data_IF_176259509783
#
_entry.id   IF_176259509783
#
_cell.length_a   1.000
_cell.length_b   1.000
_cell.length_c   1.000
_cell.angle_alpha   90.00
_cell.angle_beta   90.00
_cell.angle_gamma   90.00
#
_symmetry.space_group_name_H-M   'P 1'
#
loop_
_entity.id
_entity.type
_entity.pdbx_description
1 polymer ?
#
# COMPACT_ATOMS: atom_id res chain seq x y z
N UNK A 1 -20.31 26.60 8.61
CA UNK A 1 -20.10 25.09 9.22
C UNK A 1 -19.77 23.65 8.11
N UNK A 2 -21.22 23.97 7.23
CA UNK A 2 -20.88 22.41 5.78
C UNK A 2 -19.44 22.64 5.66
N UNK A 3 -19.01 23.90 4.67
CA UNK A 3 -17.38 23.69 3.75
C UNK A 3 -16.86 23.47 4.96
N UNK A 4 -16.17 23.26 6.38
CA UNK A 4 -15.45 23.12 7.02
C UNK A 4 -15.77 21.70 7.23
N UNK A 5 -16.67 21.22 7.22
CA UNK A 5 -16.89 19.53 7.52
C UNK A 5 -16.66 19.02 5.99
N UNK A 6 -16.49 19.38 5.12
CA UNK A 6 -16.57 18.98 3.85
C UNK A 6 -15.05 19.36 3.70
N UNK A 7 -14.14 20.11 4.15
CA UNK A 7 -12.64 19.90 4.35
C UNK A 7 -11.83 18.95 4.96
N UNK A 8 -12.62 18.47 6.16
CA UNK A 8 -12.18 17.58 6.91
C UNK A 8 -12.46 16.53 6.34
N UNK A 9 -13.73 16.00 6.30
CA UNK A 9 -13.77 14.49 5.23
C UNK A 9 -12.95 14.30 3.89
N UNK A 10 -12.77 15.91 3.00
CA UNK A 10 -11.93 15.66 1.55
C UNK A 10 -10.93 15.26 2.77
N UNK A 11 -10.01 16.22 3.64
CA UNK A 11 -8.59 15.79 4.13
C UNK A 11 -8.20 14.33 5.08
N UNK A 12 -9.57 13.82 4.94
CA UNK A 12 -9.50 12.21 5.89
C UNK A 12 -9.58 11.38 4.68
N UNK A 13 -10.01 11.41 3.45
CA UNK A 13 -10.09 10.94 2.19
C UNK A 13 -9.01 10.77 1.36
N UNK A 14 -8.22 12.15 1.44
CA UNK A 14 -6.86 12.27 0.49
C UNK A 14 -5.72 11.17 1.75
N UNK A 15 -6.07 11.04 3.76
CA UNK A 15 -4.86 10.26 4.15
C UNK A 15 -5.40 8.93 3.71
N UNK A 16 -6.49 8.72 3.08
CA UNK A 16 -7.24 7.12 3.09
C UNK A 16 -6.64 6.65 1.98
N UNK A 17 -6.50 7.84 0.72
CA UNK A 17 -6.20 7.77 -0.77
C UNK A 17 -4.19 7.42 -0.79
N UNK A 18 -4.12 8.08 0.36
CA UNK A 18 -2.42 7.64 0.56
C UNK A 18 -1.70 6.38 0.41
N UNK A 19 -2.65 5.64 1.42
CA UNK A 19 -2.44 4.26 1.37
C UNK A 19 -2.19 3.49 0.19
N UNK A 20 -2.50 3.67 -0.89
CA UNK A 20 -2.57 3.45 -2.25
C UNK A 20 -1.45 4.28 -3.18
N UNK A 21 -0.76 5.42 -2.69
CA UNK A 21 -0.11 5.94 -3.35
C UNK A 21 -0.49 7.62 -3.96
N UNK A 22 -1.34 7.58 -3.31
CA UNK A 22 -1.62 9.18 -3.96
C UNK A 22 -1.12 10.08 -3.30
N UNK A 23 -0.63 11.64 -3.60
CA UNK A 23 -0.43 12.15 -3.29
C UNK A 23 -1.28 12.70 -1.85
N UNK A 24 -1.08 13.10 -0.69
CA UNK A 24 -1.14 13.43 0.81
C UNK A 24 -0.74 14.59 1.42
N UNK A 25 -1.51 15.76 1.99
CA UNK A 25 -0.88 16.84 2.64
C UNK A 25 -1.04 16.71 4.08
N UNK A 26 0.10 16.57 4.90
CA UNK A 26 -0.32 15.56 6.04
C UNK A 26 -0.74 17.39 7.31
N UNK A 27 -0.67 18.27 6.56
CA UNK A 27 -0.42 19.48 7.03
C UNK A 27 -1.46 20.21 7.73
N UNK A 28 -2.22 19.54 8.64
CA UNK A 28 -3.53 19.83 9.04
C UNK A 28 -3.78 21.55 10.09
N UNK A 29 -2.69 22.22 10.21
CA UNK A 29 -3.21 23.48 10.53
C UNK A 29 -4.16 24.59 10.04
N UNK A 30 -4.35 24.49 8.62
CA UNK A 30 -5.00 25.66 7.69
C UNK A 30 -6.59 25.06 8.29
N UNK A 31 -6.48 23.61 8.65
CA UNK A 31 -8.13 23.21 8.84
C UNK A 31 -8.09 23.86 10.49
N UNK A 32 -7.11 23.65 11.62
CA UNK A 32 -7.49 24.03 12.42
C UNK A 32 -7.32 25.47 12.72
N UNK A 33 -6.77 26.22 12.19
CA UNK A 33 -6.99 27.63 12.03
C UNK A 33 -8.35 27.86 11.50
N UNK A 34 -9.08 27.95 10.65
CA UNK A 34 -10.88 27.71 9.87
C UNK A 34 -11.37 27.38 11.31
N UNK A 35 -11.01 25.92 11.91
CA UNK A 35 -11.79 25.51 13.28
C UNK A 35 -12.26 26.36 14.26
N UNK A 36 -11.30 26.98 15.13
CA UNK A 36 -11.03 27.75 15.99
C UNK A 36 -10.92 29.47 15.54
N UNK A 37 -11.44 30.11 14.58
CA UNK A 37 -12.33 31.04 13.94
C UNK A 37 -13.55 30.50 13.74
N UNK A 38 -13.93 29.89 13.08
CA UNK A 38 -15.26 29.38 13.05
C UNK A 38 -15.73 29.52 14.46
N UNK A 39 -15.20 28.49 15.42
CA UNK A 39 -15.88 28.14 16.91
C UNK A 39 -15.81 29.63 17.60
N UNK A 40 -14.73 30.45 17.25
CA UNK A 40 -15.10 31.72 18.27
C UNK A 40 -16.09 32.63 18.04
N UNK A 41 -16.35 32.76 16.09
CA UNK A 41 -17.00 33.94 15.94
C UNK A 41 -18.47 33.11 16.57
N UNK A 42 -18.89 32.18 16.27
CA UNK A 42 -19.94 31.56 16.55
C UNK A 42 -20.56 31.50 18.31
N UNK A 43 -19.31 31.56 18.89
CA UNK A 43 -19.32 31.51 20.56
C UNK A 43 -19.82 32.77 20.90
N UNK A 44 -19.16 34.01 20.08
CA UNK A 44 -19.85 35.24 20.47
C UNK A 44 -21.14 35.63 19.88
N UNK A 45 -21.92 34.55 19.16
CA UNK A 45 -23.31 35.09 18.56
C UNK A 45 -24.04 34.01 19.29
N UNK A 46 -23.92 33.07 19.61
CA UNK A 46 -24.70 31.71 20.12
C UNK A 46 -24.36 31.15 21.95
N UNK A 47 -24.48 31.93 22.25
CA UNK A 47 -24.65 31.87 24.18
C UNK A 47 -25.70 31.91 24.60
N UNK A 48 -26.88 31.33 25.29
CA UNK A 48 -26.76 30.15 26.11
C UNK A 48 -27.71 29.18 25.73
N UNK A 49 -28.42 29.26 24.28
CA UNK A 49 -29.41 28.09 24.15
C UNK A 49 -28.87 26.87 22.75
N UNK A 50 -27.81 26.76 21.55
CA UNK A 50 -27.47 25.69 21.09
C UNK A 50 -25.70 25.92 21.13
N UNK A 51 -24.54 25.40 21.84
CA UNK A 51 -23.66 25.12 21.37
C UNK A 51 -24.03 23.71 20.51
N UNK A 52 -23.36 24.14 18.86
CA UNK A 52 -23.85 23.08 18.13
C UNK A 52 -23.06 22.46 18.43
N UNK A 53 -23.87 20.57 18.69
CA UNK A 53 -23.10 19.54 19.44
C UNK A 53 -22.01 18.70 17.90
N UNK A 54 -22.19 19.22 17.00
CA UNK A 54 -21.66 18.46 15.94
C UNK A 54 -20.13 18.79 15.75
N UNK A 55 -20.30 20.45 16.09
CA UNK A 55 -18.66 21.08 15.84
C UNK A 55 -17.42 20.58 16.49
N UNK A 56 -17.66 20.26 17.86
CA UNK A 56 -16.68 19.66 18.77
C UNK A 56 -16.38 18.12 19.07
N UNK A 57 -17.42 17.52 17.87
CA UNK A 57 -17.23 16.21 18.25
C UNK A 57 -16.81 15.85 16.48
N UNK A 58 -16.93 16.83 15.92
CA UNK A 58 -16.47 16.39 14.31
C UNK A 58 -14.51 17.21 14.19
N UNK A 59 -14.25 17.63 15.28
CA UNK A 59 -13.12 17.86 15.26
C UNK A 59 -11.56 17.25 15.60
N UNK A 60 -12.34 15.66 16.28
CA UNK A 60 -11.04 14.62 16.37
C UNK A 60 -10.77 14.32 15.30
N UNK A 61 -9.41 13.99 14.97
CA UNK A 61 -9.13 13.26 13.70
C UNK A 61 -7.51 12.27 14.28
N UNK A 62 -7.20 11.73 13.10
CA UNK A 62 -6.40 10.46 13.73
C UNK A 62 -5.41 11.04 12.76
N UNK A 63 -4.81 11.66 13.40
CA UNK A 63 -3.24 12.52 12.63
C UNK A 63 -2.37 11.70 11.77
N UNK A 64 -1.52 10.54 12.73
CA UNK A 64 -1.31 9.74 12.21
C UNK A 64 -2.02 8.35 12.64
N UNK A 65 -2.45 7.73 11.45
CA UNK A 65 -2.69 6.46 11.15
C UNK A 65 -1.84 5.04 11.75
N UNK A 66 -2.73 4.37 12.68
CA UNK A 66 -1.83 3.13 13.02
C UNK A 66 -1.36 1.81 11.92
N UNK A 67 -0.36 1.32 11.94
CA UNK A 67 -0.07 0.09 10.56
C UNK A 67 -1.45 -0.19 9.85
N UNK A 68 -1.42 -0.35 9.15
CA UNK A 68 -2.83 -0.94 8.71
C UNK A 68 -2.51 -2.41 8.40
N UNK A 69 -1.52 -3.28 8.69
CA UNK A 69 -1.54 -4.46 9.08
C UNK A 69 -0.58 -4.20 10.02
N UNK A 70 -1.54 -5.40 11.15
CA UNK A 70 -0.75 -5.13 12.65
C UNK A 70 -0.81 -6.38 13.38
N UNK A 71 0.75 -6.85 13.12
CA UNK A 71 0.90 -8.30 13.59
C UNK A 71 0.94 -8.10 15.20
N UNK A 72 0.28 -8.72 16.14
CA UNK A 72 -0.24 -9.36 17.15
C UNK A 72 1.06 -9.38 18.31
N UNK A 73 1.20 -8.69 19.25
CA UNK A 73 2.60 -8.65 20.35
C UNK A 73 3.18 -7.58 19.91
N UNK A 74 3.82 -6.99 18.10
CA UNK A 74 4.40 -5.98 17.72
C UNK A 74 3.57 -4.95 18.38
N UNK A 75 4.93 -3.68 18.94
CA UNK A 75 4.79 -2.66 19.12
C UNK A 75 4.26 -1.88 17.63
N UNK A 76 3.60 -0.32 18.29
CA UNK A 76 3.18 0.53 17.05
C UNK A 76 2.39 1.77 17.55
N UNK A 77 2.80 2.84 17.11
CA UNK A 77 2.09 3.86 17.58
C UNK A 77 1.58 4.50 16.49
N UNK A 78 0.36 5.99 17.30
CA UNK A 78 -0.72 6.56 16.68
C UNK A 78 -0.54 7.97 17.11
N UNK A 79 -0.95 8.65 15.99
CA UNK A 79 -1.31 10.22 17.04
C UNK A 79 -2.51 10.71 16.75
N UNK A 80 -3.57 11.08 17.76
CA UNK A 80 -4.65 11.93 17.30
C UNK A 80 -4.56 12.84 18.00
N UNK A 81 -4.84 13.89 17.08
CA UNK A 81 -5.29 15.02 17.27
C UNK A 81 -6.50 16.09 17.43
N UNK A 82 -6.84 17.01 17.84
CA UNK A 82 -8.22 18.09 18.81
C UNK A 82 -7.93 19.18 18.15
N UNK A 83 -8.75 19.14 16.61
CA UNK A 83 -8.83 20.93 16.45
C UNK A 83 -9.38 22.07 17.06
N UNK A 84 -9.75 21.67 17.85
CA UNK A 84 -10.29 22.48 18.85
C UNK A 84 -9.75 22.76 20.15
N UNK A 85 -8.64 22.35 20.42
CA UNK A 85 -7.92 22.26 21.48
C UNK A 85 -7.52 23.11 22.89
N UNK A 86 -7.17 24.49 21.38
CA UNK A 86 -7.02 26.26 22.73
C UNK A 86 -8.44 26.29 23.13
N UNK A 87 -9.64 25.44 22.70
CA UNK A 87 -10.27 25.90 23.76
C UNK A 87 -10.90 24.63 24.57
N UNK A 88 -10.17 23.98 24.96
CA UNK A 88 -10.40 23.20 25.58
C UNK A 88 -10.70 23.72 27.38
N UNK A 89 -11.47 23.79 28.18
CA UNK A 89 -11.50 23.88 29.26
C UNK A 89 -10.53 23.68 30.36
N UNK A 90 -9.66 24.93 30.94
CA UNK A 90 -8.62 24.63 31.74
C UNK A 90 -9.44 23.67 32.78
N UNK A 91 -8.11 22.39 33.68
CA UNK A 91 -8.47 21.57 34.11
C UNK A 91 -7.89 20.55 34.35
N UNK A 92 -8.48 19.23 34.98
CA UNK A 92 -8.00 17.70 34.24
C UNK A 92 -7.29 17.60 33.03
N UNK A 93 -6.03 16.82 33.09
CA UNK A 93 -5.67 16.20 32.08
C UNK A 93 -6.73 15.35 31.06
N UNK A 94 -6.93 15.54 30.19
CA UNK A 94 -7.62 15.00 29.05
C UNK A 94 -7.69 13.96 28.44
N UNK A 95 -7.86 12.34 28.71
CA UNK A 95 -7.33 11.29 29.16
C UNK A 95 -8.15 10.80 27.58
N UNK A 96 -7.71 10.11 26.45
CA UNK A 96 -8.31 9.83 25.21
C UNK A 96 -7.72 8.15 25.75
N UNK A 97 -8.92 6.78 25.60
CA UNK A 97 -8.38 5.89 25.56
C UNK A 97 -8.85 5.17 24.04
N UNK A 98 -7.75 4.22 23.60
CA UNK A 98 -8.14 3.46 22.44
C UNK A 98 -8.82 1.90 23.00
N UNK A 99 -10.01 1.64 21.92
CA UNK A 99 -10.36 0.32 21.66
C UNK A 99 -10.13 -0.21 20.39
N UNK A 100 -9.93 -1.53 20.40
CA UNK A 100 -9.96 -2.12 18.98
C UNK A 100 -11.12 -2.72 19.14
N UNK A 101 -12.00 -2.10 17.47
CA UNK A 101 -13.49 -2.36 17.43
C UNK A 101 -13.46 -3.30 16.26
N UNK A 102 -14.09 -4.48 15.89
CA UNK A 102 -14.50 -5.32 14.56
C UNK A 102 -15.33 -4.06 13.74
N UNK A 103 -15.95 -4.87 12.33
CA UNK A 103 -16.71 -4.07 11.76
C UNK A 103 -18.09 -4.07 11.80
N UNK A 104 -18.39 -4.84 12.37
CA UNK A 104 -20.00 -4.46 13.08
C UNK A 104 -20.05 -3.27 14.67
N UNK A 105 -18.89 -3.49 15.04
CA UNK A 105 -19.17 -2.57 15.95
C UNK A 105 -18.45 -1.31 15.19
N UNK A 106 -17.93 -1.16 14.74
CA UNK A 106 -17.92 0.27 13.51
C UNK A 106 -18.99 0.86 12.75
N UNK A 107 -19.71 -0.32 12.55
CA UNK A 107 -21.06 0.46 11.67
C UNK A 107 -22.04 0.87 13.21
N UNK A 108 -21.62 0.52 14.36
CA UNK A 108 -22.68 0.35 15.41
C UNK A 108 -22.17 1.78 16.54
N UNK A 109 -21.07 1.97 16.06
CA UNK A 109 -20.60 3.67 17.12
C UNK A 109 -21.50 3.71 18.04
N UNK A 110 -23.20 4.45 17.95
CA UNK A 110 -23.87 5.00 18.92
C UNK A 110 -24.49 3.80 19.66
N UNK A 111 -24.28 2.47 19.91
CA UNK A 111 -25.58 1.66 20.28
C UNK A 111 -24.49 1.08 21.74
N UNK A 112 -25.15 0.54 22.94
CA UNK A 112 -24.24 -0.01 24.05
C UNK A 112 -23.10 -0.84 23.43
N UNK A 113 -21.80 -0.29 24.22
CA UNK A 113 -20.27 -1.05 24.12
C UNK A 113 -20.39 -2.61 23.86
N UNK A 114 -20.61 -3.46 22.69
CA UNK A 114 -20.25 -4.78 22.71
C UNK A 114 -19.36 -5.33 23.19
N UNK A 115 -19.50 -6.87 23.67
CA UNK A 115 -18.21 -7.33 24.25
C UNK A 115 -16.58 -7.25 23.09
N UNK A 116 -15.73 -6.96 24.25
CA UNK A 116 -14.46 -6.56 23.99
C UNK A 116 -14.04 -7.84 23.07
N UNK A 117 -13.38 -7.07 21.47
CA UNK A 117 -12.92 -7.82 20.65
C UNK A 117 -11.27 -8.09 20.53
N UNK A 118 -10.76 -6.96 21.22
CA UNK A 118 -9.35 -7.52 21.51
C UNK A 118 -8.79 -7.17 22.98
N UNK A 119 -7.26 -7.10 23.62
CA UNK A 119 -7.20 -6.32 24.40
C UNK A 119 -5.77 -6.25 23.97
N UNK A 120 -5.82 -4.01 24.21
CA UNK A 120 -4.90 -3.59 23.75
C UNK A 120 -3.69 -2.69 24.83
N UNK A 121 -2.51 -3.02 24.62
CA UNK A 121 -1.78 -2.31 25.63
C UNK A 121 -1.12 -1.09 25.55
N UNK A 122 -1.07 -0.59 26.80
CA UNK A 122 -0.63 1.37 26.28
C UNK A 122 -2.15 1.94 25.31
N UNK A 123 -2.93 1.63 25.68
CA UNK A 123 -4.19 2.18 24.76
C UNK A 123 -4.55 3.59 25.39
N UNK A 124 -3.99 3.70 26.46
CA UNK A 124 -4.43 5.75 26.85
C UNK A 124 -3.55 6.65 26.81
N UNK A 125 -3.77 7.83 26.07
CA UNK A 125 -2.53 8.87 25.88
C UNK A 125 -3.74 10.01 26.65
N UNK A 126 -2.69 10.99 26.87
CA UNK A 126 -2.80 12.18 27.78
C UNK A 126 -2.85 13.22 26.36
N UNK A 127 -4.04 13.76 25.96
CA UNK A 127 -4.21 14.94 25.14
C UNK A 127 -3.30 16.20 25.35
N UNK A 128 -2.29 16.25 25.01
CA UNK A 128 -0.88 17.61 25.25
C UNK A 128 -1.49 18.52 24.35
N UNK A 129 -1.32 20.08 24.82
CA UNK A 129 -1.28 21.28 24.21
C UNK A 129 0.21 21.49 23.93
N UNK A 130 0.79 21.64 22.47
CA UNK A 130 1.96 21.82 22.39
C UNK A 130 2.05 23.47 22.15
N UNK A 131 2.50 24.47 22.91
CA UNK A 131 2.31 25.71 22.45
C UNK A 131 3.00 26.61 21.42
N UNK A 132 4.38 25.78 21.22
CA UNK A 132 5.10 26.41 19.69
C UNK A 132 4.47 26.00 18.38
N UNK A 133 3.98 24.43 18.24
CA UNK A 133 2.78 24.52 16.65
C UNK A 133 1.29 24.48 17.17
N UNK A 134 1.15 25.59 18.11
CA UNK A 134 -0.40 25.55 18.82
C UNK A 134 -1.37 24.27 18.75
N UNK A 135 -1.17 23.14 18.19
CA UNK A 135 -1.62 21.90 18.59
C UNK A 135 -1.31 21.20 19.30
N UNK A 136 -2.96 20.32 19.53
CA UNK A 136 -2.97 19.70 20.40
C UNK A 136 -3.63 18.06 20.48
N UNK A 137 -2.68 17.40 20.68
CA UNK A 137 -2.80 15.87 20.12
C UNK A 137 -2.61 14.62 21.34
N UNK A 138 -3.15 13.72 21.34
CA UNK A 138 -2.43 12.63 21.96
C UNK A 138 -1.82 11.48 21.53
N UNK A 139 -0.76 11.01 21.90
CA UNK A 139 0.35 10.60 21.12
C UNK A 139 0.44 9.01 21.52
N UNK A 140 0.04 8.05 21.39
CA UNK A 140 0.11 6.63 22.16
C UNK A 140 1.20 6.19 21.04
N UNK A 141 1.88 5.44 22.31
CA UNK A 141 3.48 5.04 21.80
C UNK A 141 3.54 3.88 22.36
N UNK A 142 4.16 2.95 21.58
CA UNK A 142 4.59 1.58 22.48
C UNK A 142 3.10 1.10 22.46
N UNK A 143 2.26 1.17 21.53
CA UNK A 143 0.62 0.13 21.46
C UNK A 143 0.95 -1.35 21.49
N UNK A 144 0.68 -2.02 21.77
CA UNK A 144 0.46 -3.62 21.26
C UNK A 144 -1.19 -4.55 21.31
N UNK A 145 -1.46 -5.06 20.40
CA UNK A 145 -2.83 -6.45 20.05
C UNK A 145 -2.14 -6.86 20.94
N UNK A 146 -2.18 -7.39 22.49
CA UNK A 146 -1.94 -8.88 22.94
C UNK A 146 -2.79 -10.02 22.76
N UNK A 147 -4.04 -9.69 22.47
CA UNK A 147 -5.43 -10.63 22.10
C UNK A 147 -6.48 -10.24 20.91
N UNK A 148 -6.49 -10.74 20.39
CA UNK A 148 -8.02 -10.58 19.16
C UNK A 148 -8.23 -12.13 19.17
N UNK A 149 -10.30 -11.63 19.46
CA UNK A 149 -11.51 -12.06 19.03
C UNK A 149 -11.56 -12.16 17.60
N UNK A 150 -11.78 -13.44 17.14
CA UNK A 150 -12.00 -13.37 15.81
C UNK A 150 -13.43 -13.71 15.63
N UNK A 151 -14.31 -13.25 14.41
CA UNK A 151 -15.75 -13.64 14.05
C UNK A 151 -15.54 -15.25 13.69
N UNK A 152 -16.30 -16.05 13.91
CA UNK A 152 -16.93 -17.53 13.21
C UNK A 152 -16.92 -17.41 11.89
N UNK A 153 -16.08 -17.72 10.76
CA UNK A 153 -15.78 -17.42 9.44
C UNK A 153 -16.86 -18.31 9.01
N UNK A 154 -17.71 -17.70 7.90
CA UNK A 154 -18.41 -18.43 6.87
C UNK A 154 -18.04 -19.21 5.78
N UNK A 155 -18.00 -20.39 4.93
CA UNK A 155 -17.30 -20.50 4.50
C UNK A 155 -15.45 -20.42 3.79
N UNK A 156 -15.37 -19.84 2.77
CA UNK A 156 -13.73 -19.39 2.34
C UNK A 156 -13.08 -18.21 2.81
N UNK A 157 -13.97 -17.65 3.93
CA UNK A 157 -13.29 -16.43 4.27
C UNK A 157 -11.79 -16.33 4.87
N UNK A 158 -10.92 -15.77 4.83
CA UNK A 158 -9.61 -15.70 5.37
C UNK A 158 -9.58 -14.61 6.38
N UNK A 159 -8.88 -15.14 7.53
CA UNK A 159 -8.63 -14.50 9.14
C UNK A 159 -7.97 -13.04 7.79
N UNK A 160 -7.25 -12.65 7.09
CA UNK A 160 -6.58 -11.43 6.42
C UNK A 160 -7.46 -10.65 5.59
N UNK A 161 -8.50 -11.22 5.78
CA UNK A 161 -10.11 -10.51 5.43
C UNK A 161 -10.80 -9.20 5.93
N UNK A 162 -10.66 -10.13 7.19
CA UNK A 162 -11.22 -9.57 8.81
C UNK A 162 -10.91 -8.32 9.30
N UNK A 163 -11.41 -7.20 8.93
CA UNK A 163 -11.39 -5.81 9.37
C UNK A 163 -11.64 -5.35 10.60
N UNK A 164 -10.83 -4.47 11.04
CA UNK A 164 -11.21 -3.83 12.33
C UNK A 164 -10.56 -2.75 12.58
N UNK A 165 -10.66 -2.01 13.59
CA UNK A 165 -10.25 -0.41 13.24
C UNK A 165 -9.84 -0.30 14.62
N UNK A 166 -8.99 1.26 15.13
CA UNK A 166 -9.02 1.69 16.48
C UNK A 166 -9.99 2.82 16.77
N UNK A 167 -11.21 2.77 17.84
CA UNK A 167 -11.83 3.79 18.47
C UNK A 167 -10.95 4.29 19.46
N UNK A 168 -10.66 5.74 19.31
CA UNK A 168 -10.26 6.81 19.97
C UNK A 168 -11.52 7.11 20.50
N UNK A 169 -11.68 7.16 22.15
CA UNK A 169 -12.58 8.25 22.64
C UNK A 169 -12.08 8.76 23.78
N UNK A 170 -13.07 9.98 24.25
CA UNK A 170 -12.90 10.50 25.47
C UNK A 170 -13.90 11.53 25.69
N UNK A 171 -14.31 12.53 26.68
CA UNK A 171 -15.07 13.24 27.24
C UNK A 171 -14.17 14.53 27.35
N UNK A 172 -15.04 15.72 26.99
CA UNK A 172 -14.24 16.95 26.75
C UNK A 172 -14.97 18.25 26.89
N UNK A 173 -14.60 18.61 27.76
CA UNK A 173 -15.06 20.06 28.14
C UNK A 173 -14.54 21.63 27.25
N UNK A 174 -15.28 21.84 26.79
CA UNK A 174 -14.79 23.28 25.97
C UNK A 174 -14.91 24.89 26.89
N UNK A 175 -14.54 25.66 26.77
CA UNK A 175 -14.62 27.01 27.76
C UNK A 175 -15.63 27.40 27.07
N UNK A 176 -16.63 27.79 28.50
CA UNK A 176 -17.94 28.37 27.86
C UNK A 176 -19.17 27.15 27.74
N UNK A 177 -19.20 26.12 27.35
CA UNK A 177 -19.95 25.01 27.38
C UNK A 177 -20.18 24.27 29.15
N UNK A 178 -20.89 24.48 29.40
CA UNK A 178 -21.47 23.32 30.57
C UNK A 178 -21.54 22.28 30.77
N UNK A 179 -21.64 21.65 29.41
CA UNK A 179 -21.87 20.43 29.37
C UNK A 179 -20.71 19.55 28.51
N UNK A 180 -20.31 18.71 28.79
CA UNK A 180 -18.92 17.83 28.26
C UNK A 180 -19.64 16.78 26.83
N UNK A 181 -19.07 16.67 26.53
CA UNK A 181 -18.84 16.48 25.13
C UNK A 181 -18.28 14.91 24.78
N UNK A 182 -18.47 14.19 24.69
CA UNK A 182 -17.84 12.68 24.71
C UNK A 182 -17.56 13.05 22.87
N UNK A 183 -16.46 12.93 22.45
CA UNK A 183 -16.12 12.55 21.23
C UNK A 183 -15.41 11.66 21.04
N UNK A 184 -15.37 10.61 19.85
CA UNK A 184 -15.06 9.63 18.84
C UNK A 184 -14.67 9.44 18.07
N UNK A 185 -13.29 8.55 17.54
CA UNK A 185 -13.31 8.63 16.11
C UNK A 185 -12.40 7.50 15.68
N UNK A 186 -12.74 6.71 14.62
CA UNK A 186 -12.06 5.31 14.33
C UNK A 186 -11.26 6.02 13.48
N UNK A 187 -10.20 4.89 13.41
CA UNK A 187 -9.07 4.87 12.56
C UNK A 187 -9.79 4.55 10.74
N UNK A 188 -8.51 4.54 10.00
CA UNK A 188 -8.37 3.51 8.97
C UNK A 188 -8.67 2.48 9.10
N UNK A 189 -9.19 1.30 8.76
CA UNK A 189 -9.64 -0.09 8.56
C UNK A 189 -7.97 -0.45 9.00
N UNK A 190 -7.84 -1.53 9.81
CA UNK A 190 -6.75 -2.35 9.80
C UNK A 190 -6.50 -3.96 9.56
N UNK A 191 -5.75 -4.87 9.22
CA UNK A 191 -6.11 -5.95 9.29
C UNK A 191 -5.38 -6.71 10.10
N UNK A 192 -5.30 -7.01 11.74
CA UNK A 192 -5.12 -7.95 12.47
C UNK A 192 -3.86 -9.68 11.62
N UNK A 193 -2.91 -9.48 11.95
CA UNK A 193 -2.03 -10.66 11.98
C UNK A 193 -1.26 -11.23 12.87
N UNK A 194 -1.42 -12.71 12.60
CA UNK A 194 -0.67 -13.66 13.72
C UNK A 194 1.20 -14.09 13.12
N UNK A 195 1.51 -13.94 11.81
CA UNK A 195 2.62 -14.67 11.62
C UNK A 195 2.58 -13.62 10.45
N UNK A 196 3.97 -13.25 10.03
CA UNK A 196 4.51 -12.45 9.03
C UNK A 196 4.45 -13.02 7.06
N UNK A 197 3.82 -14.01 7.24
CA UNK A 197 3.61 -15.10 5.78
C UNK A 197 2.06 -14.54 5.67
N UNK A 198 0.94 -13.79 6.87
CA UNK A 198 0.09 -13.64 6.16
C UNK A 198 -0.29 -11.68 5.97
N UNK A 199 1.50 -10.75 5.76
CA UNK A 199 1.27 -9.81 5.22
C UNK A 199 0.42 -9.45 4.26
N UNK A 200 1.05 -9.99 3.07
CA UNK A 200 0.79 -10.11 1.49
C UNK A 200 -0.43 -9.99 1.40
N UNK A 201 -1.32 -11.28 2.04
CA UNK A 201 -2.80 -11.49 1.95
C UNK A 201 -3.69 -10.26 2.81
N UNK A 202 -2.98 -9.75 3.90
CA UNK A 202 -3.74 -8.66 4.57
C UNK A 202 -3.59 -7.37 3.89
N UNK A 203 -2.23 -7.18 3.40
CA UNK A 203 -2.20 -5.93 2.35
C UNK A 203 -3.15 -5.38 1.38
N UNK A 204 -3.65 -7.35 0.52
CA UNK A 204 -4.65 -6.98 -0.27
C UNK A 204 -5.82 -6.53 0.18
N UNK A 205 -6.42 -6.50 1.42
CA UNK A 205 -7.63 -6.58 1.76
C UNK A 205 -7.54 -4.56 2.00
N UNK A 206 -6.75 -4.36 2.63
CA UNK A 206 -6.27 -3.07 2.93
C UNK A 206 -6.46 -2.40 1.54
N UNK A 207 -5.66 -2.84 0.70
CA UNK A 207 -5.40 -2.28 -0.71
C UNK A 207 -6.77 -2.36 -1.77
N UNK A 208 -7.32 -2.78 -1.62
CA UNK A 208 -8.49 -3.37 -1.97
C UNK A 208 -9.87 -1.97 -1.57
N UNK A 209 -9.97 -2.47 -0.06
CA UNK A 209 -10.74 -1.42 0.93
C UNK A 209 -10.20 0.44 0.33
N UNK A 210 -9.20 0.64 0.43
CA UNK A 210 -8.19 2.30 0.02
C UNK A 210 -9.06 2.37 -1.28
N UNK A 211 -8.75 1.48 -2.32
CA UNK A 211 -8.75 1.79 -3.40
C UNK A 211 -10.50 2.27 -3.98
N UNK A 212 -11.44 0.76 -3.57
CA UNK A 212 -12.98 0.77 -4.01
C UNK A 212 -13.97 1.30 -2.89
N UNK A 213 -13.21 2.06 -2.18
CA UNK A 213 -14.20 2.66 -0.69
C UNK A 213 -14.95 3.74 -1.57
N UNK A 214 -15.87 4.54 -1.11
CA UNK A 214 -17.61 5.31 -1.21
C UNK A 214 -16.89 5.92 -0.14
N UNK A 215 -17.01 7.28 -0.56
CA UNK A 215 -17.61 8.33 0.24
C UNK A 215 -18.54 8.29 1.15
N UNK A 216 -18.22 8.54 2.52
CA UNK A 216 -19.35 8.64 3.60
C UNK A 216 -19.79 6.74 3.20
N UNK A 217 -19.59 5.63 2.73
CA UNK A 217 -19.73 4.53 3.14
C UNK A 217 -20.02 4.05 4.71
N UNK A 218 -20.75 3.18 4.48
CA UNK A 218 -20.79 2.59 6.15
C UNK A 218 -19.65 1.54 6.09
N UNK A 219 -18.83 1.61 7.07
CA UNK A 219 -17.62 1.10 7.68
C UNK A 219 -18.35 -0.39 7.46
N UNK A 220 -17.24 -1.24 6.91
CA UNK A 220 -15.93 -1.14 6.34
C UNK A 220 -16.25 -1.43 4.32
N UNK A 221 -17.78 -1.25 4.30
CA UNK A 221 -18.38 -1.65 2.85
C UNK A 221 -17.41 -1.27 1.51
N UNK A 222 -17.27 -2.31 0.76
CA UNK A 222 -16.63 -2.21 -0.28
C UNK A 222 -17.33 -2.93 -0.87
N UNK A 223 -17.39 -2.69 -2.73
CA UNK A 223 -17.68 -3.54 -3.62
C UNK A 223 -17.05 -5.00 -3.49
N UNK A 224 -17.50 -6.17 -4.43
CA UNK A 224 -16.91 -7.28 -4.76
C UNK A 224 -16.00 -7.11 -5.85
N UNK A 225 -16.77 -6.44 -7.02
CA UNK A 225 -16.50 -6.08 -8.13
C UNK A 225 -16.21 -5.10 -8.79
N UNK A 226 -15.07 -4.55 -9.92
CA UNK A 226 -14.48 -3.53 -10.12
C UNK A 226 -14.45 -3.20 -11.35
N UNK A 227 -14.78 -1.96 -12.39
CA UNK A 227 -13.83 -2.08 -13.53
C UNK A 227 -12.48 -2.39 -13.38
N UNK A 228 -11.73 -2.78 -14.60
CA UNK A 228 -10.55 -2.83 -14.52
C UNK A 228 -10.09 -2.04 -14.76
N UNK A 229 -10.02 -0.53 -15.07
CA UNK A 229 -9.42 0.70 -15.49
C UNK A 229 -9.48 0.74 -14.10
N UNK A 230 -10.49 0.87 -13.09
CA UNK A 230 -9.86 1.81 -11.58
C UNK A 230 -9.19 0.62 -11.03
N UNK A 231 -8.63 -0.79 -11.09
CA UNK A 231 -8.13 -1.79 -10.76
C UNK A 231 -6.46 -1.53 -11.32
N UNK A 232 -6.34 -1.15 -12.49
CA UNK A 232 -5.31 -0.73 -13.41
C UNK A 232 -4.82 0.16 -12.50
N UNK A 233 -5.63 1.30 -12.85
CA UNK A 233 -5.08 2.89 -12.04
C UNK A 233 -4.68 2.68 -10.53
N UNK A 234 -5.22 2.27 -9.82
CA UNK A 234 -4.84 1.05 -8.54
C UNK A 234 -3.54 0.69 -8.21
N UNK A 235 -3.29 0.07 -9.57
CA UNK A 235 -1.87 -1.09 -9.29
C UNK A 235 -0.76 0.33 -9.86
N UNK A 236 -0.94 0.96 -10.79
CA UNK A 236 -0.38 1.82 -11.20
C UNK A 236 0.01 2.95 -9.91
N UNK A 237 -1.15 3.58 -9.76
CA UNK A 237 -0.11 4.53 -8.62
C UNK A 237 0.18 3.54 -7.41
N UNK A 238 0.03 2.38 -6.86
CA UNK A 238 0.62 1.89 -5.98
C UNK A 238 2.21 1.61 -6.17
N UNK A 239 2.30 1.05 -7.34
CA UNK A 239 3.54 0.82 -7.73
C UNK A 239 4.24 1.91 -8.19
N UNK A 240 4.08 2.69 -8.58
CA UNK A 240 4.99 4.32 -8.74
C UNK A 240 5.43 4.63 -7.18
N UNK A 241 4.42 4.76 -6.44
CA UNK A 241 4.54 4.95 -5.17
C UNK A 241 5.66 4.06 -4.42
N UNK A 242 5.35 2.75 -4.73
CA UNK A 242 6.28 1.61 -3.28
C UNK A 242 7.81 1.48 -4.07
N UNK A 243 7.32 1.73 -5.49
CA UNK A 243 8.92 1.83 -6.59
C UNK A 243 10.12 3.45 -6.57
N UNK A 244 8.96 4.40 -5.44
CA UNK A 244 9.51 5.62 -5.86
C UNK A 244 9.76 6.01 -6.90
N UNK A 245 9.65 5.33 -8.37
CA UNK A 245 9.65 6.34 -9.78
C UNK A 245 8.49 6.82 -10.55
N UNK A 246 8.81 7.80 -11.09
CA UNK A 246 7.84 8.78 -11.90
C UNK A 246 7.65 7.96 -13.55
N UNK A 247 7.88 6.58 -13.62
CA UNK A 247 7.71 5.70 -14.71
C UNK A 247 6.82 5.07 -14.72
N UNK A 248 5.53 5.42 -14.98
CA UNK A 248 4.10 4.65 -15.01
C UNK A 248 4.15 3.17 -15.56
N UNK A 249 3.03 2.33 -15.23
CA UNK A 249 2.80 0.92 -16.00
C UNK A 249 2.49 1.43 -17.70
N UNK A 250 3.07 1.50 -18.46
CA UNK A 250 2.52 1.62 -19.75
C UNK A 250 1.16 0.72 -20.40
N UNK A 251 0.81 1.40 -21.44
CA UNK A 251 -0.38 0.19 -21.81
C UNK A 251 -0.20 -1.32 -22.66
N UNK A 252 1.11 -1.56 -22.71
CA UNK A 252 1.50 -2.89 -22.68
C UNK A 252 1.22 -3.68 -21.54
N UNK A 253 1.85 -2.71 -20.43
CA UNK A 253 1.89 -3.45 -18.96
C UNK A 253 0.38 -3.64 -18.62
N UNK A 254 -0.35 -2.81 -19.04
CA UNK A 254 -1.72 -2.69 -18.38
C UNK A 254 -2.41 -3.82 -19.29
N UNK A 255 -2.33 -3.95 -20.57
CA UNK A 255 -2.79 -5.26 -21.24
C UNK A 255 -2.46 -6.43 -20.51
N UNK A 256 -1.07 -6.16 -20.52
CA UNK A 256 -0.76 -7.47 -20.11
C UNK A 256 -1.26 -8.32 -18.79
N UNK A 257 -1.83 -7.34 -17.32
CA UNK A 257 -1.97 -7.20 -16.14
C UNK A 257 -3.36 -8.32 -16.55
N UNK A 258 -4.40 -7.43 -17.45
CA UNK A 258 -5.75 -7.65 -17.94
C UNK A 258 -5.74 -9.47 -18.20
N UNK A 259 -4.85 -10.02 -19.05
CA UNK A 259 -4.53 -11.08 -19.47
C UNK A 259 -4.52 -11.86 -18.77
N UNK A 260 -3.75 -11.39 -17.80
CA UNK A 260 -3.39 -12.40 -16.27
C UNK A 260 -4.15 -12.61 -16.11
N UNK A 261 -5.01 -11.84 -15.35
CA UNK A 261 -5.97 -11.53 -13.93
C UNK A 261 -7.34 -12.36 -14.42
N UNK A 262 -7.55 -12.17 -16.28
CA UNK A 262 -8.51 -12.57 -16.12
C UNK A 262 -8.46 -14.26 -16.50
N UNK A 263 -7.26 -14.32 -17.25
CA UNK A 263 -6.85 -15.91 -17.85
C UNK A 263 -7.66 -15.44 -19.14
N UNK A 264 -6.98 -14.79 -20.26
CA UNK A 264 -7.08 -14.60 -21.46
C UNK A 264 -6.11 -14.19 -22.39
N UNK A 265 -4.72 -14.48 -22.51
CA UNK A 265 -3.84 -14.36 -23.31
C UNK A 265 -4.21 -14.16 -24.37
N UNK A 266 -5.17 -14.33 -25.55
CA UNK A 266 -5.28 -14.18 -26.95
C UNK A 266 -6.19 -12.75 -26.87
N UNK A 267 -6.45 -12.56 -26.03
CA UNK A 267 -7.77 -11.40 -25.94
C UNK A 267 -6.80 -10.29 -26.21
N UNK A 268 -7.11 -9.68 -27.37
CA UNK A 268 -6.64 -8.33 -27.94
C UNK A 268 -7.34 -6.87 -27.62
N UNK A 269 -8.91 -7.21 -27.68
CA UNK A 269 -9.79 -5.74 -27.56
C UNK A 269 -9.56 -5.16 -26.01
N UNK A 270 -10.47 -4.29 -25.82
CA UNK A 270 -10.66 -3.43 -24.91
C UNK A 270 -11.09 -4.10 -23.08
N UNK A 271 -10.17 -4.64 -22.23
CA UNK A 271 -10.03 -5.00 -20.97
C UNK A 271 -11.40 -3.55 -20.16
N UNK A 272 -10.82 -2.33 -20.35
CA UNK A 272 -11.38 -0.94 -19.42
C UNK A 272 -12.36 -1.61 -18.20
N UNK A 273 -13.61 -2.40 -18.79
CA UNK A 273 -14.92 -2.17 -18.58
C UNK A 273 -15.58 -3.21 -17.99
N UNK A 274 -14.38 -4.45 -17.99
CA UNK A 274 -14.44 -5.84 -17.44
C UNK A 274 -14.66 -5.49 -15.96
N UNK A 275 -14.92 -6.35 -15.24
CA UNK A 275 -15.60 -6.29 -14.04
C UNK A 275 -14.40 -7.73 -13.35
N UNK A 276 -13.04 -7.03 -12.92
CA UNK A 276 -12.15 -7.85 -11.68
C UNK A 276 -13.43 -7.98 -10.19
N UNK A 277 -12.95 -9.40 -9.87
CA UNK A 277 -13.29 -9.45 -8.57
C UNK A 277 -12.45 -9.85 -7.51
N UNK A 278 -12.77 -9.17 -6.56
CA UNK A 278 -11.86 -9.80 -5.04
C UNK A 278 -11.15 -11.30 -5.13
N UNK A 279 -11.89 -12.19 -5.86
CA UNK A 279 -11.37 -13.48 -5.76
C UNK A 279 -10.52 -13.60 -7.00
N UNK A 280 -10.57 -12.76 -8.11
CA UNK A 280 -9.84 -13.23 -9.18
C UNK A 280 -8.35 -12.19 -8.41
N UNK A 281 -8.79 -11.52 -7.42
CA UNK A 281 -7.32 -10.66 -7.57
C UNK A 281 -6.78 -11.50 -6.25
N UNK A 282 -7.13 -11.88 -5.21
CA UNK A 282 -6.27 -12.75 -3.93
C UNK A 282 -7.00 -13.62 -3.67
N UNK A 283 -8.17 -14.30 -3.76
CA UNK A 283 -8.83 -15.68 -3.28
C UNK A 283 -8.19 -16.81 -4.45
N UNK A 284 -8.50 -17.21 -5.56
CA UNK A 284 -7.83 -17.40 -6.72
C UNK A 284 -6.77 -17.43 -7.14
N UNK A 285 -5.90 -18.27 -7.14
CA UNK A 285 -4.68 -19.27 -7.68
C UNK A 285 -4.56 -18.21 -9.16
N UNK A 286 -3.43 -18.31 -9.84
CA UNK A 286 -3.45 -18.08 -11.06
C UNK A 286 -3.48 -19.96 -11.97
N UNK A 287 -3.75 -19.74 -12.92
CA UNK A 287 -3.67 -21.75 -13.63
C UNK A 287 -2.63 -21.85 -13.70
N UNK A 288 -2.55 -22.81 -13.18
CA UNK A 288 -1.05 -23.88 -13.58
C UNK A 288 0.14 -22.98 -12.50
N UNK A 289 -0.21 -22.43 -11.47
CA UNK A 289 0.41 -21.57 -10.24
C UNK A 289 0.01 -22.01 -8.94
N UNK A 290 0.72 -21.77 -8.18
CA UNK A 290 0.50 -22.11 -6.29
C UNK A 290 0.39 -20.66 -5.79
N UNK A 291 -0.18 -19.59 -6.19
CA UNK A 291 0.07 -18.42 -6.06
C UNK A 291 -1.35 -17.33 -6.45
N UNK A 292 -1.69 -16.08 -6.04
CA UNK A 292 -2.85 -15.66 -6.42
C UNK A 292 -2.49 -14.65 -7.65
N UNK A 293 -2.66 -13.61 -8.13
CA UNK A 293 -2.67 -12.64 -8.96
C UNK A 293 -2.05 -11.51 -8.30
N UNK A 294 -2.58 -11.51 -6.68
CA UNK A 294 -2.16 -10.10 -6.11
C UNK A 294 -0.53 -10.35 -5.79
N UNK A 295 -0.36 -11.57 -5.36
CA UNK A 295 0.75 -12.34 -4.94
C UNK A 295 1.64 -12.31 -5.63
N UNK A 296 1.66 -12.55 -6.89
CA UNK A 296 2.34 -12.48 -8.11
C UNK A 296 3.27 -10.80 -7.93
N UNK A 297 2.04 -10.05 -8.50
CA UNK A 297 2.61 -8.75 -8.78
C UNK A 297 2.67 -7.88 -7.30
N UNK A 298 3.09 -8.16 -6.29
CA UNK A 298 3.46 -7.62 -5.43
C UNK A 298 4.67 -8.18 -5.05
N UNK A 299 5.34 -9.55 -5.50
CA UNK A 299 6.47 -10.09 -5.55
C UNK A 299 7.32 -9.27 -6.43
N UNK A 300 6.71 -8.75 -7.71
CA UNK A 300 7.43 -8.28 -8.58
C UNK A 300 7.64 -6.90 -8.07
N UNK A 301 6.60 -5.74 -7.65
CA UNK A 301 6.68 -4.68 -7.20
C UNK A 301 7.79 -4.74 -5.65
N UNK A 302 8.13 -5.69 -4.72
CA UNK A 302 8.93 -5.45 -4.26
C UNK A 302 10.50 -5.63 -4.63
N UNK A 303 10.13 -6.73 -5.42
CA UNK A 303 12.01 -7.11 -6.23
C UNK A 303 12.31 -6.18 -7.05
N UNK A 304 11.06 -5.03 -7.36
CA UNK A 304 11.56 -4.09 -8.27
C UNK A 304 11.92 -2.56 -7.27
N UNK A 305 11.48 -2.59 -6.08
CA UNK A 305 11.50 -1.62 -4.96
C UNK A 305 13.21 -1.97 -4.47
N UNK A 306 13.42 -2.93 -4.18
CA UNK A 306 14.84 -3.56 -3.92
C UNK A 306 15.68 -3.76 -4.61
N UNK A 307 15.77 -3.84 -6.35
CA UNK A 307 16.74 -4.07 -7.06
C UNK A 307 16.91 -3.71 -8.16
N UNK A 308 15.90 -3.08 -8.38
CA UNK A 308 15.15 -3.01 -10.06
C UNK A 308 14.83 -1.62 -10.57
N UNK A 309 14.83 -0.36 -9.06
CA UNK A 309 14.11 0.94 -9.26
C UNK A 309 14.62 1.68 -10.00
N UNK A 310 16.11 1.45 -10.53
CA UNK A 310 17.25 2.46 -11.28
C UNK A 310 16.91 1.67 -12.99
N UNK A 311 16.84 0.55 -12.98
CA UNK A 311 16.42 0.09 -14.52
C UNK A 311 15.04 0.24 -14.89
N UNK A 312 14.15 0.10 -13.97
CA UNK A 312 12.96 0.68 -14.20
C UNK A 312 12.79 1.90 -14.83
N UNK A 313 12.93 2.37 -13.39
CA UNK A 313 12.77 4.44 -13.79
C UNK A 313 14.05 4.97 -15.58
N UNK A 314 15.21 3.86 -15.76
CA UNK A 314 15.42 4.29 -17.29
C UNK A 314 14.83 3.62 -18.02
N UNK A 315 13.59 3.02 -18.05
CA UNK A 315 13.10 2.31 -19.32
C UNK A 315 13.57 0.96 -19.62
N UNK A 316 14.69 0.31 -19.03
CA UNK A 316 15.18 -0.71 -19.07
C UNK A 316 14.47 -1.84 -19.16
N UNK A 317 13.92 -1.76 -18.43
CA UNK A 317 13.21 -3.45 -18.16
C UNK A 317 11.90 -3.25 -18.88
N UNK A 318 11.41 -3.90 -19.94
CA UNK A 318 9.83 -3.93 -20.53
C UNK A 318 9.02 -4.76 -19.57
N UNK A 319 9.49 -5.65 -18.85
CA UNK A 319 8.45 -5.97 -17.43
C UNK A 319 7.36 -6.70 -17.64
N UNK A 320 6.11 -6.14 -18.12
CA UNK A 320 5.09 -6.53 -18.31
C UNK A 320 4.63 -7.47 -19.76
N UNK A 321 5.24 -8.71 -20.21
CA UNK A 321 4.76 -9.13 -21.39
C UNK A 321 4.78 -10.85 -20.93
N UNK A 322 4.04 -11.26 -21.99
CA UNK A 322 3.60 -12.79 -21.87
C UNK A 322 4.49 -13.61 -23.11
N UNK A 323 4.45 -14.69 -22.99
CA UNK A 323 5.05 -15.32 -23.86
C UNK A 323 4.73 -14.88 -25.32
N UNK A 324 3.67 -15.12 -25.89
CA UNK A 324 3.12 -15.24 -26.78
C UNK A 324 3.49 -13.50 -27.91
N UNK A 325 3.26 -12.60 -26.96
CA UNK A 325 3.27 -11.27 -27.28
C UNK A 325 5.13 -10.98 -27.32
N UNK A 326 5.95 -11.59 -25.99
CA UNK A 326 7.33 -11.59 -26.64
C UNK A 326 8.01 -12.44 -27.97
N UNK A 327 7.14 -13.63 -28.37
CA UNK A 327 7.61 -14.03 -29.17
C UNK A 327 7.31 -13.65 -30.99
N UNK A 328 6.10 -12.43 -31.12
CA UNK A 328 6.06 -11.36 -32.03
C UNK A 328 7.11 -10.33 -32.21
N UNK A 329 7.36 -9.50 -30.74
CA UNK A 329 8.19 -8.62 -31.07
C UNK A 329 9.59 -9.17 -31.14
N UNK A 330 9.89 -9.89 -30.96
CA UNK A 330 11.10 -10.67 -30.93
C UNK A 330 11.74 -11.56 -32.24
N UNK A 331 10.30 -11.92 -33.05
CA UNK A 331 10.63 -12.55 -33.84
C UNK A 331 11.76 -12.62 -35.42
N UNK A 332 11.15 -11.51 -35.33
CA UNK A 332 12.04 -10.90 -36.37
C UNK A 332 13.25 -9.40 -36.29
N UNK A 333 13.76 -10.20 -35.31
CA UNK A 333 14.73 -9.35 -34.37
C UNK A 333 16.44 -9.78 -34.85
N UNK A 334 17.38 -9.19 -34.57
CA UNK A 334 18.62 -9.57 -35.13
C UNK A 334 18.91 -10.63 -33.61
N UNK A 335 20.13 -11.93 -34.08
CA UNK A 335 20.44 -12.73 -32.64
C UNK A 335 21.10 -11.94 -32.06
N UNK A 336 21.03 -11.94 -30.61
CA UNK A 336 21.49 -11.51 -29.53
C UNK A 336 20.50 -10.10 -28.96
N UNK A 337 19.86 -10.21 -29.52
CA UNK A 337 18.73 -9.16 -29.35
C UNK A 337 17.86 -9.27 -28.29
N UNK A 338 17.72 -8.99 -26.93
CA UNK A 338 17.00 -8.81 -25.57
C UNK A 338 16.15 -8.24 -25.07
N UNK A 339 15.68 -8.61 -23.61
CA UNK A 339 14.60 -7.79 -23.21
C UNK A 339 14.60 -8.29 -21.71
N UNK A 340 14.15 -7.35 -21.29
CA UNK A 340 14.14 -7.88 -19.42
C UNK A 340 12.53 -7.94 -19.28
N UNK A 341 12.16 -8.50 -18.53
CA UNK A 341 10.83 -9.11 -18.25
C UNK A 341 10.58 -9.75 -16.67
N UNK A 342 9.41 -9.64 -16.09
CA UNK A 342 9.58 -10.73 -15.53
C UNK A 342 8.44 -11.72 -15.32
N UNK A 343 8.91 -12.83 -14.36
CA UNK A 343 8.45 -14.26 -14.62
C UNK A 343 7.24 -14.41 -14.39
N UNK A 344 6.50 -14.72 -15.07
CA UNK A 344 5.43 -15.45 -14.61
C UNK A 344 5.01 -16.59 -14.28
N UNK A 345 6.46 -17.46 -13.43
CA UNK A 345 5.97 -18.75 -12.78
C UNK A 345 6.58 -18.27 -11.74
N UNK A 346 7.20 -17.44 -11.53
CA UNK A 346 7.90 -17.15 -10.01
C UNK A 346 7.95 -15.63 -8.96
N UNK A 347 7.50 -15.54 -8.47
CA UNK A 347 7.29 -14.39 -7.62
C UNK A 347 8.30 -14.05 -7.54
N UNK A 348 8.32 -12.65 -7.52
CA UNK A 348 9.32 -11.76 -7.44
C UNK A 348 10.89 -12.22 -8.37
N UNK A 349 10.69 -12.59 -9.62
CA UNK A 349 12.01 -13.05 -10.46
C UNK A 349 11.80 -12.19 -11.55
N UNK A 350 12.79 -11.65 -12.47
CA UNK A 350 12.96 -10.98 -13.31
C UNK A 350 13.61 -12.07 -14.93
N UNK A 351 13.50 -12.25 -15.61
CA UNK A 351 13.67 -13.26 -16.96
C UNK A 351 14.42 -12.58 -17.66
N UNK A 352 15.40 -13.22 -18.63
CA UNK A 352 15.96 -12.42 -20.02
C UNK A 352 15.41 -13.58 -21.05
N UNK A 353 14.77 -12.77 -21.82
CA UNK A 353 14.13 -13.09 -23.18
C UNK A 353 15.09 -12.76 -24.37
N UNK A 354 15.87 -13.21 -25.48
CA UNK A 354 16.64 -13.29 -25.91
C UNK A 354 16.60 -14.11 -27.50
N UNK A 355 17.12 -13.55 -28.62
CA UNK A 355 17.25 -14.78 -29.87
C UNK A 355 18.05 -14.85 -30.22
N UNK A 356 18.11 -16.10 -30.36
CA UNK A 356 19.18 -16.72 -31.06
C UNK A 356 19.76 -17.98 -32.03
N UNK A 357 20.63 -18.36 -32.97
CA UNK A 357 20.08 -19.33 -33.81
C UNK A 357 19.73 -20.29 -33.20
N UNK A 358 18.91 -21.32 -34.02
CA UNK A 358 18.67 -22.27 -34.01
C UNK A 358 19.60 -23.38 -35.21
N UNK A 359 19.79 -24.54 -34.16
CA UNK A 359 20.71 -25.64 -35.28
C UNK A 359 20.07 -26.31 -36.85
N UNK A 360 19.09 -25.78 -36.62
CA UNK A 360 18.56 -25.69 -38.39
C UNK A 360 18.62 -24.31 -39.20
N UNK A 361 18.93 -23.39 -38.89
CA UNK A 361 19.38 -22.52 -39.43
C UNK A 361 18.39 -21.26 -39.68
N UNK A 362 17.40 -21.11 -38.53
CA UNK A 362 16.26 -20.95 -38.07
C UNK A 362 16.59 -19.57 -36.92
N UNK A 363 15.88 -18.35 -36.22
CA UNK A 363 15.74 -18.43 -35.37
C UNK A 363 14.99 -18.82 -33.93
N UNK A 364 15.07 -19.10 -32.53
CA UNK A 364 14.81 -19.27 -32.09
C UNK A 364 14.59 -18.29 -30.34
N UNK A 365 13.42 -17.90 -29.63
CA UNK A 365 13.36 -17.17 -28.37
C UNK A 365 13.93 -18.50 -27.17
N UNK A 366 14.91 -17.77 -26.63
CA UNK A 366 15.32 -18.31 -25.59
C UNK A 366 15.04 -17.45 -24.16
N UNK A 367 14.88 -18.33 -23.16
CA UNK A 367 14.74 -17.84 -22.23
C UNK A 367 15.35 -18.19 -20.62
N UNK A 368 15.97 -17.68 -19.98
CA UNK A 368 16.90 -17.86 -18.96
C UNK A 368 16.45 -17.65 -17.69
N UNK A 369 16.79 -18.54 -16.66
CA UNK A 369 16.28 -19.17 -15.48
C UNK A 369 15.83 -17.61 -14.64
N UNK A 370 14.43 -17.13 -14.14
CA UNK A 370 14.65 -16.16 -13.78
C UNK A 370 15.65 -15.91 -12.20
N UNK A 371 15.94 -14.34 -12.13
CA UNK A 371 16.60 -14.16 -11.07
C UNK A 371 15.44 -13.52 -9.88
N UNK A 372 15.65 -14.00 -9.15
CA UNK A 372 14.80 -13.97 -8.05
C UNK A 372 15.48 -12.77 -7.08
N UNK A 373 15.07 -12.32 -5.90
CA UNK A 373 15.49 -11.13 -4.96
C UNK A 373 17.00 -11.97 -4.21
N UNK A 374 16.99 -13.24 -3.74
CA UNK A 374 18.31 -14.17 -3.37
C UNK A 374 19.35 -13.77 -4.37
N UNK A 375 18.79 -14.51 -5.84
CA UNK A 375 20.19 -14.26 -6.75
C UNK A 375 20.57 -12.85 -7.11
N UNK A 376 19.54 -12.01 -7.02
CA UNK A 376 20.23 -10.68 -6.97
C UNK A 376 20.95 -9.94 -5.79
N UNK A 377 20.48 -10.39 -4.74
CA UNK A 377 21.51 -9.85 -3.42
C UNK A 377 22.68 -10.71 -3.51
N UNK A 378 23.15 -11.56 -3.84
CA UNK A 378 24.41 -12.23 -4.55
C UNK A 378 25.29 -11.37 -5.41
N UNK A 379 24.37 -10.97 -6.67
CA UNK A 379 24.71 -10.80 -7.60
C UNK A 379 24.08 -9.87 -8.19
N UNK A 380 24.31 -8.79 -8.38
CA UNK A 380 23.03 -7.30 -9.42
C UNK A 380 22.91 -7.53 -10.48
N UNK A 381 22.14 -7.32 -10.97
CA UNK A 381 21.34 -8.00 -12.29
C UNK A 381 22.56 -7.28 -13.69
N UNK A 382 22.80 -5.96 -13.33
CA UNK A 382 23.83 -5.22 -14.28
C UNK A 382 25.14 -6.13 -14.55
N UNK A 383 25.41 -7.14 -13.49
CA UNK A 383 26.72 -7.68 -13.43
C UNK A 383 26.43 -9.56 -14.05
N UNK A 384 25.05 -9.70 -13.94
CA UNK A 384 24.53 -11.11 -14.41
C UNK A 384 24.06 -10.43 -16.41
N UNK A 385 23.81 -9.61 -16.62
CA UNK A 385 23.66 -8.94 -17.82
C UNK A 385 25.42 -8.79 -18.24
N UNK A 386 25.89 -8.13 -18.01
CA UNK A 386 27.45 -8.45 -18.35
C UNK A 386 27.74 -9.58 -19.53
N UNK A 387 27.69 -10.75 -17.79
CA UNK A 387 29.01 -11.84 -17.95
C UNK A 387 28.10 -13.12 -19.19
N UNK A 388 26.80 -12.95 -19.93
CA UNK A 388 26.14 -13.45 -20.69
C UNK A 388 26.46 -12.82 -22.53
N UNK A 389 26.98 -13.65 -22.75
CA UNK A 389 28.24 -13.20 -23.91
C UNK A 389 26.95 -13.51 -25.01
N UNK A 390 25.95 -14.07 -25.40
CA UNK A 390 24.65 -14.34 -26.34
C UNK A 390 24.04 -13.54 -26.26
N UNK A 391 23.88 -12.00 -25.60
CA UNK A 391 23.02 -11.20 -25.50
C UNK A 391 23.59 -9.99 -26.25
N UNK A 392 23.70 -9.09 -27.04
CA UNK A 392 24.27 -7.84 -27.57
C UNK A 392 23.48 -6.51 -27.87
N UNK A 393 22.45 -6.39 -27.68
CA UNK A 393 21.37 -5.40 -27.69
C UNK A 393 19.87 -5.02 -27.09
N UNK A 394 20.06 -4.71 -26.23
CA UNK A 394 18.70 -4.33 -25.57
C UNK A 394 17.75 -4.04 -26.83
N UNK A 395 16.11 -4.54 -26.89
CA UNK A 395 15.41 -4.53 -27.47
C UNK A 395 15.05 -2.86 -27.63
N UNK A 396 14.73 -2.11 -28.07
CA UNK A 396 14.81 -2.04 -29.81
C UNK A 396 16.35 -2.72 -30.43
N UNK A 397 16.68 -1.66 -30.28
CA UNK A 397 18.45 -1.78 -30.33
C UNK A 397 19.42 -1.20 -30.00
N UNK A 398 19.48 -1.14 -28.75
CA UNK A 398 20.15 -0.58 -28.06
C UNK A 398 21.45 -1.30 -27.71
N UNK A 399 22.55 -0.90 -27.89
CA UNK A 399 23.97 -1.83 -27.70
C UNK A 399 23.83 -2.05 -26.08
N UNK A 400 24.60 -2.97 -25.38
CA UNK A 400 24.17 -3.58 -24.27
C UNK A 400 25.21 -3.10 -23.05
N UNK A 401 26.53 -3.16 -24.20
CA UNK A 401 27.79 -2.46 -23.08
C UNK A 401 27.25 -0.73 -23.11
N UNK A 402 26.07 -0.04 -23.77
CA UNK A 402 26.17 1.45 -23.84
C UNK A 402 25.26 1.58 -22.68
N UNK A 403 24.59 0.17 -22.73
CA UNK A 403 23.36 0.94 -21.55
C UNK A 403 23.78 0.53 -20.47
N UNK A 404 24.39 -0.57 -20.04
CA UNK A 404 24.37 -1.45 -19.27
C UNK A 404 25.78 -1.09 -18.56
N UNK A 405 26.38 -0.27 -18.93
CA UNK A 405 27.96 0.33 -18.53
C UNK A 405 27.82 0.79 -17.02
N UNK A 406 27.11 1.72 -16.68
CA UNK A 406 26.65 2.17 -15.32
C UNK A 406 26.02 1.78 -14.08
N UNK A 407 25.82 0.33 -14.56
CA UNK A 407 25.67 -0.53 -13.57
C UNK A 407 26.21 -2.18 -13.32
N UNK A 408 27.52 -1.86 -14.08
CA UNK A 408 28.57 -2.74 -14.09
C UNK A 408 29.09 -2.63 -12.24
N UNK A 409 29.76 -3.60 -11.81
CA UNK A 409 30.39 -3.53 -10.22
C UNK A 409 31.80 -3.43 -11.24
N UNK A 410 32.96 -2.25 -10.53
CA UNK A 410 33.97 -2.20 -10.48
C UNK A 410 34.43 -3.88 -10.14
N UNK A 411 35.32 -3.46 -11.42
CA UNK A 411 36.57 -5.25 -10.30
C UNK A 411 37.40 -4.95 -9.22
N UNK A 412 36.78 -5.60 -8.39
CA UNK A 412 37.34 -5.98 -7.50
C UNK A 412 39.11 -6.07 -7.77
N UNK A 413 40.28 -5.29 -7.43
CA UNK A 413 41.46 -5.41 -7.89
C UNK A 413 41.31 -6.69 -6.91
N UNK A 414 42.19 -7.92 -7.18
CA UNK A 414 42.76 -8.52 -6.84
C UNK A 414 43.47 -8.07 -5.51
N UNK A 415 43.51 -8.50 -4.38
CA UNK A 415 43.99 -8.24 -3.55
C UNK A 415 45.82 -8.55 -3.83
N UNK A 416 46.44 -7.82 -3.99
CA UNK A 416 47.82 -8.13 -4.20
C UNK A 416 48.52 -8.51 -2.97
N UNK A 417 48.56 -9.82 -2.58
CA UNK A 417 49.69 -10.54 -1.56
C UNK A 417 48.28 -11.37 -0.90
N UNK A 418 48.64 -12.67 -1.41
CA UNK A 418 48.50 -14.27 -0.56
C UNK A 418 47.23 -13.88 -0.26
N UNK A 419 46.38 -15.08 -0.78
CA UNK A 419 46.41 -16.71 -0.36
C UNK A 419 45.38 -17.48 -0.83
N UNK A 420 46.01 -18.38 -2.10
CA UNK A 420 44.93 -19.57 -2.85
C UNK A 420 44.13 -20.35 -1.71
N UNK A 421 43.08 -19.78 -1.85
CA UNK A 421 42.16 -20.96 -1.17
C UNK A 421 41.63 -22.08 -2.02
N UNK A 422 42.78 -23.21 -1.92
CA UNK A 422 42.65 -24.51 -3.28
C UNK A 422 40.81 -24.98 -2.41
N UNK A 423 39.87 -24.57 -3.94
CA UNK A 423 39.18 -25.85 -4.32
C UNK A 423 39.69 -27.25 -4.26
N UNK A 424 39.58 -27.96 -3.22
CA UNK A 424 39.71 -29.81 -3.39
C UNK A 424 38.24 -30.20 -3.46
N UNK A 425 38.56 -31.31 -4.16
CA UNK A 425 37.51 -31.74 -5.17
C UNK A 425 36.09 -31.94 -4.25
#
# INVERSE_FOLDING_TARGET
QTRLISRLKAWRWEQHKATIGHPFDDNLNPLQTCNVNYFSFNAEIMFPHSCNYFFPVSSLVVEKQPPQVIKTQSKFSTTVRYLLGEKVAPGKPVVLKAQIINELQARNLGSVPGDNVGELINNTAILEHNTSSKSTCATFRNMSIKKIKRADRKGSESVTEEKFALLFSTEITITGCDTPYRIQMISLPVVVIVHGSQDNNALATIIWDCAFSEPDRVPFVVPERVPWRMMYSTLNSKFTAEVQTNHNLDQYNQHFLAQKIFDKPDFADDFSNIMVSWAQFNKEVLPGRPFTFWQWFEGVMDLTKKHLKTYWSQGLIFGFIGKQHLHLILKDRPNGTFLLRFSDSEIGGITIAYVSASENGGQKIQNIQPFTKRDLEIRSLGDRIRDISHITHLYPEYPKHEVFKGFYSEPQASPIGGTICANKP
#
